data_IF_448474462002
#
_entry.id   IF_448474462002
#
_cell.length_a   1.000
_cell.length_b   1.000
_cell.length_c   1.000
_cell.angle_alpha   90.00
_cell.angle_beta   90.00
_cell.angle_gamma   90.00
#
_symmetry.space_group_name_H-M   'P 1'
#
loop_
_entity.id
_entity.type
_entity.pdbx_description
1 polymer ?
#
# COMPACT_ATOMS: atom_id res chain seq x y z
N UNK A 1 -28.97 20.79 -7.44
CA UNK A 1 -28.86 19.85 -6.70
C UNK A 1 -27.72 20.63 -5.43
N UNK A 2 -27.84 19.88 -4.29
CA UNK A 2 -27.20 20.87 -3.23
C UNK A 2 -25.38 20.70 -2.91
N UNK A 3 -25.10 21.43 -2.32
CA UNK A 3 -23.54 21.52 -2.41
C UNK A 3 -23.14 20.53 -1.53
N UNK A 4 -23.78 20.61 -0.79
CA UNK A 4 -23.47 19.26 0.32
C UNK A 4 -23.84 17.55 0.18
N UNK A 5 -24.63 17.63 -1.24
CA UNK A 5 -24.99 16.53 -1.60
C UNK A 5 -23.28 16.24 -2.32
N UNK A 6 -23.12 17.02 -3.33
CA UNK A 6 -21.72 16.80 -4.54
C UNK A 6 -20.02 16.84 -3.35
N UNK A 7 -20.19 16.89 -2.12
CA UNK A 7 -19.65 16.81 -1.18
C UNK A 7 -19.76 15.39 -0.84
N UNK A 8 -20.26 14.86 -0.15
CA UNK A 8 -20.54 13.59 0.13
C UNK A 8 -20.37 12.40 -0.68
N UNK A 9 -21.27 12.69 -1.97
CA UNK A 9 -20.27 11.97 -3.56
C UNK A 9 -19.09 11.93 -3.10
N UNK A 10 -18.26 12.81 -3.39
CA UNK A 10 -16.65 12.81 -3.50
C UNK A 10 -15.98 11.95 -2.20
N UNK A 11 -16.52 12.31 -1.11
CA UNK A 11 -16.17 11.71 0.20
C UNK A 11 -16.75 10.02 -0.09
N UNK A 12 -17.91 9.46 -0.42
CA UNK A 12 -18.14 8.00 -0.74
C UNK A 12 -17.40 7.46 -2.05
N UNK A 13 -17.18 8.35 -3.23
CA UNK A 13 -15.95 8.07 -4.19
C UNK A 13 -14.20 8.21 -3.65
N UNK A 14 -14.17 8.29 -2.99
CA UNK A 14 -12.86 8.67 -2.74
C UNK A 14 -12.62 7.51 -1.21
N UNK A 15 -13.76 6.96 -0.48
CA UNK A 15 -13.73 6.17 0.33
C UNK A 15 -13.84 4.46 -0.45
N UNK A 16 -14.60 4.63 -1.25
CA UNK A 16 -14.54 3.21 -2.50
C UNK A 16 -13.40 2.75 -2.76
N UNK A 17 -12.21 4.11 -3.56
CA UNK A 17 -11.34 4.05 -4.45
C UNK A 17 -10.32 3.37 -3.33
N UNK A 18 -10.52 4.04 -2.15
CA UNK A 18 -9.18 3.54 -0.66
C UNK A 18 -9.54 1.79 -0.37
N UNK A 19 -10.85 1.83 -0.25
CA UNK A 19 -10.87 -0.03 0.20
C UNK A 19 -10.43 -0.68 -1.31
N UNK A 20 -10.63 -0.27 -2.66
CA UNK A 20 -10.24 -0.87 -4.01
C UNK A 20 -9.39 -1.41 -3.63
N UNK A 21 -8.27 0.13 -3.49
CA UNK A 21 -6.14 -0.12 -3.61
C UNK A 21 -6.37 -1.05 -2.22
N UNK A 22 -6.30 -0.91 -1.51
CA UNK A 22 -6.46 -1.91 -0.23
C UNK A 22 -6.91 -3.43 -0.71
N UNK A 23 -7.46 -3.79 -0.94
CA UNK A 23 -8.37 -4.94 -1.45
C UNK A 23 -7.32 -5.66 -2.92
N UNK A 24 -7.09 -4.66 -3.49
CA UNK A 24 -5.76 -5.15 -4.53
C UNK A 24 -4.60 -5.84 -4.24
N UNK A 25 -3.83 -4.45 -3.66
CA UNK A 25 -2.43 -4.75 -2.35
C UNK A 25 -2.81 -6.32 -1.26
N UNK A 26 -3.63 -6.34 -0.68
CA UNK A 26 -3.73 -7.37 0.13
C UNK A 26 -4.13 -8.32 -0.81
N UNK A 27 -4.45 -8.56 -1.82
CA UNK A 27 -4.42 -9.47 -2.86
C UNK A 27 -3.06 -9.43 -3.59
N UNK A 28 -2.54 -8.97 -3.88
CA UNK A 28 -1.21 -8.65 -4.65
C UNK A 28 -0.23 -9.48 -3.80
N UNK A 29 -0.26 -9.22 -2.55
CA UNK A 29 0.61 -9.46 -1.28
C UNK A 29 0.20 -10.78 -1.36
N UNK A 30 -1.47 -11.53 -0.99
CA UNK A 30 -1.16 -12.87 -0.68
C UNK A 30 -0.38 -14.03 -2.09
N UNK A 31 -0.80 -13.25 -3.48
CA UNK A 31 -0.08 -13.74 -4.77
C UNK A 31 1.39 -14.27 -4.39
N UNK A 32 2.23 -12.82 -4.18
CA UNK A 32 3.22 -12.90 -3.98
C UNK A 32 3.73 -13.87 -2.37
N UNK A 33 2.80 -14.04 -1.55
CA UNK A 33 3.32 -15.19 -0.46
C UNK A 33 3.04 -16.21 -1.41
N UNK A 34 1.90 -16.81 -1.82
CA UNK A 34 1.69 -18.12 -2.62
C UNK A 34 3.22 -18.37 -3.24
N UNK A 35 3.46 -17.51 -3.93
CA UNK A 35 4.75 -17.70 -5.09
C UNK A 35 6.23 -17.86 -4.43
N UNK A 36 6.17 -17.29 -3.39
CA UNK A 36 7.25 -17.08 -2.93
C UNK A 36 7.62 -18.90 -2.35
N UNK A 37 6.41 -19.49 -1.52
CA UNK A 37 6.76 -20.20 -0.90
C UNK A 37 6.55 -21.64 -1.53
N UNK A 38 6.13 -21.29 -3.02
CA UNK A 38 6.30 -22.80 -3.78
C UNK A 38 7.70 -22.61 -4.23
N UNK A 39 7.99 -21.18 -4.35
CA UNK A 39 9.54 -21.49 -4.99
C UNK A 39 10.59 -21.77 -3.94
N UNK A 40 10.34 -21.71 -2.53
CA UNK A 40 10.60 -22.45 -1.24
C UNK A 40 10.57 -23.99 -1.35
N UNK A 41 9.39 -24.69 -1.56
CA UNK A 41 9.26 -25.62 -1.83
C UNK A 41 10.17 -26.47 -3.07
N UNK A 42 9.96 -25.35 -4.39
CA UNK A 42 11.58 -26.06 -5.31
C UNK A 42 12.54 -25.82 -4.93
N UNK A 43 13.08 -25.07 -4.37
CA UNK A 43 14.52 -24.73 -3.64
C UNK A 43 14.70 -25.96 -2.48
N UNK A 44 13.41 -26.17 -2.24
CA UNK A 44 13.83 -27.66 -0.96
C UNK A 44 14.03 -29.12 -1.76
N UNK A 45 12.98 -28.90 -2.60
CA UNK A 45 13.03 -30.43 -3.53
C UNK A 45 14.35 -30.35 -3.73
N UNK A 46 15.19 -30.13 -4.68
CA UNK A 46 16.50 -29.60 -4.79
C UNK A 46 17.50 -29.83 -3.90
N UNK A 47 17.31 -29.27 -2.31
CA UNK A 47 18.14 -29.31 -1.61
C UNK A 47 18.15 -30.98 -0.84
N UNK A 48 16.98 -31.30 -0.86
CA UNK A 48 16.77 -32.65 -0.28
C UNK A 48 17.32 -33.66 -1.33
N UNK A 49 17.18 -33.64 -2.60
CA UNK A 49 17.91 -34.52 -3.39
C UNK A 49 19.03 -34.44 -3.44
N UNK A 50 20.38 -33.52 -3.33
CA UNK A 50 21.41 -33.54 -2.58
C UNK A 50 21.64 -33.97 -1.90
N UNK A 51 21.04 -33.82 -0.85
CA UNK A 51 21.23 -34.53 0.95
C UNK A 51 20.63 -35.93 0.58
N UNK A 52 20.19 -36.33 -0.68
CA UNK A 52 20.17 -37.92 -0.47
C UNK A 52 20.92 -38.43 -1.25
N UNK A 53 21.51 -37.55 -2.60
CA UNK A 53 22.63 -38.12 -2.88
C UNK A 53 23.70 -38.13 -1.95
N UNK A 54 23.87 -37.29 -1.10
CA UNK A 54 25.21 -36.79 -0.49
C UNK A 54 25.29 -38.35 0.69
N UNK A 55 24.03 -38.67 0.94
CA UNK A 55 23.49 -39.55 2.31
C UNK A 55 24.00 -40.95 1.46
N UNK A 56 23.58 -41.60 0.48
CA UNK A 56 24.39 -42.21 -0.55
C UNK A 56 25.76 -42.45 -0.73
N UNK A 57 26.25 -41.56 -0.78
CA UNK A 57 27.86 -41.46 -1.20
C UNK A 57 28.66 -41.85 0.20
N UNK A 58 27.74 -40.91 0.76
CA UNK A 58 28.71 -40.94 2.46
C UNK A 58 28.28 -42.54 2.95
N UNK A 59 27.28 -43.59 2.46
CA UNK A 59 26.94 -44.75 3.34
C UNK A 59 28.16 -45.82 1.77
N UNK A 60 28.28 -45.70 0.81
CA UNK A 60 28.94 -46.07 -0.08
C UNK A 60 30.46 -46.26 0.42
N UNK A 61 30.79 -45.02 0.43
CA UNK A 61 32.20 -44.55 1.36
C UNK A 61 32.44 -45.80 2.45
N UNK A 62 31.44 -45.64 4.02
CA UNK A 62 31.74 -46.61 4.58
C UNK A 62 31.50 -47.81 4.53
N UNK A 63 31.06 -48.66 3.47
CA UNK A 63 30.84 -49.61 2.92
C UNK A 63 32.31 -50.19 2.17
N UNK A 64 32.85 -49.06 1.71
CA UNK A 64 34.20 -49.21 0.88
C UNK A 64 35.39 -49.44 2.09
N UNK A 65 35.23 -48.86 3.19
CA UNK A 65 36.17 -48.42 4.32
C UNK A 65 36.15 -50.15 4.86
N UNK A 66 35.14 -50.54 5.31
CA UNK A 66 34.90 -51.90 5.90
C UNK A 66 34.73 -53.20 5.05
N UNK A 67 35.25 -53.36 3.82
CA UNK A 67 34.97 -54.25 3.19
C UNK A 67 36.64 -54.55 2.71
N UNK A 68 37.99 -53.87 3.34
CA UNK A 68 39.19 -54.04 3.43
C UNK A 68 39.60 -55.18 4.64
N UNK A 69 38.53 -55.96 4.89
CA UNK A 69 38.64 -56.89 5.99
C UNK A 69 37.89 -58.23 5.29
N UNK A 70 37.45 -58.45 4.36
CA UNK A 70 36.69 -59.64 4.12
C UNK A 70 35.44 -59.24 3.26
N UNK A 71 35.39 -60.12 2.13
CA UNK A 71 34.31 -60.19 0.89
C UNK A 71 33.62 -59.35 0.58
N UNK A 72 33.94 -59.12 -0.01
CA UNK A 72 33.12 -58.24 -1.47
C UNK A 72 31.71 -59.30 -1.63
N UNK A 73 30.98 -58.25 -1.13
CA UNK A 73 29.52 -58.61 -1.91
C UNK A 73 29.44 -58.45 -3.22
N UNK A 74 29.60 -59.48 -4.64
CA UNK A 74 29.37 -59.01 -5.61
C UNK A 74 27.84 -59.44 -6.05
N UNK A 75 27.38 -58.07 -6.46
CA UNK A 75 26.28 -58.53 -7.31
C UNK A 75 25.85 -59.11 -8.85
N UNK A 76 25.62 -60.20 -9.15
CA UNK A 76 26.00 -60.22 -10.57
C UNK A 76 24.21 -59.76 -11.05
N UNK A 77 24.17 -59.36 -12.23
CA UNK A 77 23.32 -58.83 -12.92
C UNK A 77 22.45 -59.41 -14.47
N UNK A 78 21.61 -59.67 -14.59
CA UNK A 78 21.02 -60.15 -15.80
C UNK A 78 20.09 -59.10 -16.40
N UNK A 79 20.09 -58.90 -17.44
CA UNK A 79 19.27 -57.74 -17.93
C UNK A 79 18.26 -58.54 -19.27
N UNK A 80 16.91 -58.63 -19.11
CA UNK A 80 16.35 -58.89 -20.32
C UNK A 80 15.34 -58.14 -20.86
N UNK A 81 15.13 -57.60 -22.13
CA UNK A 81 14.32 -57.02 -22.42
C UNK A 81 13.61 -57.60 -24.13
N UNK A 82 11.99 -57.62 -23.37
CA UNK A 82 11.38 -58.23 -24.59
C UNK A 82 10.48 -57.16 -24.96
N UNK A 83 9.74 -57.04 -26.11
CA UNK A 83 9.50 -55.72 -26.72
C UNK A 83 7.76 -56.84 -26.75
N UNK A 84 6.87 -55.95 -26.14
CA UNK A 84 5.57 -56.49 -26.42
C UNK A 84 4.77 -55.71 -27.19
N UNK A 85 4.65 -56.60 -28.31
CA UNK A 85 4.05 -55.94 -29.44
C UNK A 85 2.44 -55.11 -29.60
N UNK A 86 1.64 -55.96 -28.96
CA UNK A 86 0.30 -55.98 -28.25
C UNK A 86 0.32 -54.34 -27.47
N UNK A 87 1.43 -54.01 -26.82
CA UNK A 87 1.25 -52.89 -26.47
C UNK A 87 2.17 -51.65 -26.22
N UNK A 88 2.94 -52.09 -27.68
CA UNK A 88 3.91 -51.25 -28.55
C UNK A 88 4.89 -50.83 -26.79
N UNK A 89 5.55 -51.36 -26.03
CA UNK A 89 6.34 -50.80 -25.11
C UNK A 89 7.37 -52.16 -24.79
N UNK A 90 8.48 -51.80 -24.74
CA UNK A 90 9.62 -52.61 -24.05
C UNK A 90 9.57 -53.02 -23.14
N UNK A 91 9.70 -54.02 -22.47
CA UNK A 91 9.41 -54.40 -20.75
C UNK A 91 10.74 -55.19 -20.38
N UNK A 92 11.70 -54.31 -19.45
CA UNK A 92 12.79 -54.44 -19.32
C UNK A 92 12.80 -55.03 -17.78
N UNK A 93 12.79 -56.69 -17.39
CA UNK A 93 13.28 -57.45 -16.66
C UNK A 93 14.91 -57.44 -16.07
N UNK A 94 15.21 -57.05 -14.49
CA UNK A 94 15.87 -56.87 -14.23
C UNK A 94 16.24 -58.05 -13.02
N UNK A 95 17.40 -59.21 -13.32
CA UNK A 95 17.32 -60.25 -12.61
C UNK A 95 18.72 -59.84 -12.20
N UNK A 96 18.79 -60.34 -9.99
CA UNK A 96 20.13 -59.82 -9.30
C UNK A 96 20.15 -61.51 -8.84
N UNK A 97 21.63 -61.78 -8.73
CA UNK A 97 22.13 -62.86 -7.60
C UNK A 97 23.13 -62.16 -7.23
N UNK A 98 23.55 -62.92 -5.64
CA UNK A 98 24.64 -62.33 -4.74
C UNK A 98 25.03 -64.00 -4.81
N UNK A 99 26.47 -63.81 -5.34
CA UNK A 99 27.16 -65.37 -4.52
C UNK A 99 26.90 -66.44 -5.40
N UNK A 100 25.87 -66.83 -6.65
CA UNK A 100 24.92 -67.60 -6.97
C UNK A 100 23.70 -67.78 -6.58
N UNK A 101 23.36 -67.06 -5.70
CA UNK A 101 22.20 -67.11 -4.91
C UNK A 101 21.06 -66.24 -5.50
N UNK A 102 20.13 -66.23 -5.69
CA UNK A 102 18.93 -65.39 -6.29
C UNK A 102 18.57 -64.51 -5.51
N UNK A 103 18.49 -63.41 -5.75
CA UNK A 103 18.03 -62.17 -4.99
C UNK A 103 16.59 -61.96 -5.03
N UNK A 104 16.36 -61.04 -6.14
CA UNK A 104 15.29 -60.51 -6.88
C UNK A 104 14.72 -60.67 -8.53
N UNK A 105 14.17 -60.44 -9.02
CA UNK A 105 13.20 -60.63 -9.96
C UNK A 105 12.78 -59.09 -9.97
N UNK A 106 12.92 -57.57 -11.00
CA UNK A 106 12.31 -56.62 -10.69
C UNK A 106 11.77 -56.52 -12.16
N UNK A 107 10.36 -56.70 -12.36
CA UNK A 107 9.82 -56.21 -13.95
C UNK A 107 8.61 -55.11 -13.88
N UNK A 108 9.19 -54.06 -13.34
CA UNK A 108 8.23 -52.79 -13.44
C UNK A 108 8.53 -52.13 -14.93
N UNK A 109 6.92 -51.58 -15.03
CA UNK A 109 7.37 -51.02 -16.55
C UNK A 109 8.14 -49.51 -16.95
N UNK A 110 8.44 -49.11 -15.55
CA UNK A 110 9.03 -47.80 -16.05
C UNK A 110 10.72 -47.87 -15.58
N UNK A 111 11.40 -49.21 -15.60
CA UNK A 111 12.28 -49.85 -15.30
C UNK A 111 13.44 -49.95 -17.13
N UNK A 112 14.61 -48.95 -16.92
CA UNK A 112 15.71 -49.51 -18.28
C UNK A 112 16.66 -50.20 -17.39
N UNK A 113 17.72 -50.74 -18.14
CA UNK A 113 18.68 -51.35 -18.35
C UNK A 113 20.12 -50.48 -17.39
N UNK A 114 19.53 -49.11 -17.69
CA UNK A 114 20.98 -47.93 -17.02
C UNK A 114 20.43 -47.98 -15.80
N UNK A 115 19.14 -48.43 -15.07
CA UNK A 115 18.53 -47.94 -13.71
C UNK A 115 19.27 -49.57 -12.94
N UNK A 116 19.61 -50.27 -13.76
CA UNK A 116 20.22 -51.39 -12.58
C UNK A 116 21.63 -51.62 -12.13
N UNK A 117 22.01 -50.29 -12.66
CA UNK A 117 23.08 -49.47 -11.64
C UNK A 117 23.17 -49.14 -10.44
N UNK A 118 22.04 -48.07 -10.27
CA UNK A 118 21.80 -47.10 -9.62
C UNK A 118 21.28 -47.98 -8.43
N UNK A 119 20.12 -49.33 -8.57
CA UNK A 119 19.61 -50.12 -8.22
C UNK A 119 20.62 -51.19 -6.92
N UNK A 120 21.51 -51.30 -7.73
CA UNK A 120 22.62 -52.15 -7.23
C UNK A 120 23.63 -51.19 -5.64
N UNK A 121 23.66 -50.03 -5.91
CA UNK A 121 24.51 -49.06 -5.72
C UNK A 121 23.57 -48.82 -4.77
N UNK A 122 22.30 -48.25 -4.57
CA UNK A 122 21.92 -48.08 -3.50
C UNK A 122 21.55 -49.52 -2.19
N UNK A 123 21.50 -50.90 -3.06
CA UNK A 123 21.25 -52.09 -2.31
C UNK A 123 22.69 -52.07 -1.22
N UNK A 124 23.72 -52.27 -2.06
CA UNK A 124 24.78 -52.24 -1.51
C UNK A 124 25.39 -51.49 -0.43
N UNK A 125 25.03 -49.93 -0.83
CA UNK A 125 25.28 -49.05 0.51
C UNK A 125 24.06 -49.57 1.48
N UNK A 126 22.86 -50.22 1.15
CA UNK A 126 21.98 -49.76 2.41
C UNK A 126 22.43 -51.39 3.62
N UNK A 127 23.13 -52.07 2.54
CA UNK A 127 23.32 -53.90 3.51
C UNK A 127 24.49 -52.73 4.19
N UNK A 128 25.43 -51.96 3.86
CA UNK A 128 26.60 -51.09 4.99
C UNK A 128 26.07 -50.86 6.05
N UNK A 129 25.21 -49.61 5.51
CA UNK A 129 24.59 -48.85 6.78
C UNK A 129 23.30 -48.38 6.68
N UNK A 130 22.27 -49.20 7.28
CA UNK A 130 20.94 -48.77 6.98
C UNK A 130 20.80 -47.01 7.17
N UNK A 131 19.89 -46.54 6.67
CA UNK A 131 19.32 -45.09 6.26
C UNK A 131 18.90 -44.70 7.86
N UNK A 132 19.18 -43.70 8.46
CA UNK A 132 18.76 -43.06 10.15
C UNK A 132 18.09 -41.60 9.95
N UNK A 133 17.48 -41.54 10.77
CA UNK A 133 16.98 -40.04 10.74
C UNK A 133 17.94 -38.93 11.02
N UNK A 134 18.96 -39.80 12.09
CA UNK A 134 20.37 -38.45 12.46
C UNK A 134 20.99 -37.98 11.34
N UNK A 135 21.40 -39.10 10.83
CA UNK A 135 21.89 -38.83 9.22
C UNK A 135 21.30 -37.83 8.26
N UNK A 136 20.16 -37.81 8.18
CA UNK A 136 19.23 -36.92 7.54
C UNK A 136 19.15 -35.72 8.18
N UNK A 137 18.36 -35.44 9.28
CA UNK A 137 18.39 -34.29 10.52
C UNK A 137 19.83 -33.16 10.23
N UNK A 138 20.77 -33.98 9.84
CA UNK A 138 22.27 -33.04 10.01
C UNK A 138 22.17 -32.33 9.05
N UNK A 139 21.97 -33.39 7.36
CA UNK A 139 22.10 -32.99 6.80
C UNK A 139 20.84 -31.63 5.97
N UNK A 140 19.92 -32.26 6.70
CA UNK A 140 19.02 -31.10 6.45
C UNK A 140 19.15 -29.72 7.22
N UNK A 141 19.83 -30.16 8.51
CA UNK A 141 19.61 -29.00 9.40
C UNK A 141 21.15 -27.95 8.66
N UNK A 142 21.77 -28.45 8.35
CA UNK A 142 23.68 -27.51 7.33
C UNK A 142 22.44 -26.82 6.31
N UNK A 143 21.71 -27.33 5.70
CA UNK A 143 20.71 -26.40 5.03
C UNK A 143 19.59 -25.60 5.29
N UNK A 144 19.44 -25.56 6.82
CA UNK A 144 19.05 -25.08 7.61
C UNK A 144 17.21 -24.98 7.44
N UNK A 145 16.65 -25.69 7.39
CA UNK A 145 15.87 -26.64 7.40
C UNK A 145 15.16 -27.21 8.71
N UNK A 146 14.17 -27.17 9.25
CA UNK A 146 13.77 -27.53 10.34
C UNK A 146 13.42 -28.39 10.67
N UNK A 147 13.20 -29.50 11.79
CA UNK A 147 13.07 -31.06 12.07
C UNK A 147 12.06 -32.02 11.35
N UNK A 148 12.88 -32.90 11.39
CA UNK A 148 12.05 -33.87 10.52
C UNK A 148 11.46 -34.64 11.44
N UNK A 149 10.07 -35.01 10.44
CA UNK A 149 8.85 -35.39 11.78
C UNK A 149 8.52 -36.69 10.78
N UNK A 150 7.63 -37.58 11.34
CA UNK A 150 6.81 -38.71 10.51
C UNK A 150 7.91 -39.26 10.34
N UNK A 151 9.26 -39.51 10.95
CA UNK A 151 10.24 -40.43 9.94
C UNK A 151 9.28 -42.12 9.80
N UNK A 152 9.55 -42.99 8.86
CA UNK A 152 9.22 -44.44 8.65
C UNK A 152 9.91 -45.03 7.79
N UNK A 153 10.18 -46.34 7.95
CA UNK A 153 10.38 -47.09 6.98
C UNK A 153 9.25 -47.67 6.42
N UNK A 154 9.18 -47.45 5.22
CA UNK A 154 8.26 -48.33 4.47
C UNK A 154 8.26 -49.05 3.48
N UNK A 155 7.76 -50.15 2.95
CA UNK A 155 7.38 -50.53 1.89
C UNK A 155 6.74 -50.52 0.57
N UNK A 156 7.17 -50.56 -0.61
CA UNK A 156 6.31 -49.77 -1.64
C UNK A 156 5.98 -50.90 -2.68
N UNK A 157 4.65 -50.52 -3.66
CA UNK A 157 4.43 -51.80 -4.21
C UNK A 157 5.07 -51.61 -5.86
N UNK A 158 5.36 -50.82 -6.06
CA UNK A 158 6.42 -50.09 -7.29
C UNK A 158 7.64 -49.87 -7.07
N UNK A 159 8.67 -49.91 -8.29
CA UNK A 159 10.17 -49.15 -8.38
C UNK A 159 10.01 -47.44 -8.74
N UNK A 160 10.70 -47.04 -7.85
CA UNK A 160 10.71 -45.19 -8.09
C UNK A 160 12.22 -45.27 -7.15
N UNK A 161 13.08 -44.34 -8.57
CA UNK A 161 14.52 -44.34 -8.31
C UNK A 161 14.70 -42.48 -7.63
N UNK A 162 13.83 -41.60 -8.64
CA UNK A 162 13.68 -40.18 -7.94
C UNK A 162 12.66 -40.44 -6.98
N UNK A 163 13.16 -39.54 -5.55
CA UNK A 163 12.60 -38.77 -4.77
C UNK A 163 10.98 -38.68 -5.32
N UNK A 164 9.80 -39.06 -4.28
CA UNK A 164 8.35 -38.20 -4.46
C UNK A 164 8.32 -37.21 -3.22
N UNK A 165 7.66 -36.15 -4.06
CA UNK A 165 7.11 -34.92 -2.75
C UNK A 165 6.10 -34.87 -3.17
N UNK A 166 5.14 -35.02 -1.74
CA UNK A 166 3.77 -34.77 -1.65
C UNK A 166 3.98 -33.24 -0.91
N UNK A 167 3.53 -32.31 -1.14
CA UNK A 167 2.75 -31.08 -0.65
C UNK A 167 1.55 -30.45 0.02
N UNK A 168 1.67 -30.63 1.24
CA UNK A 168 0.52 -30.14 1.96
C UNK A 168 0.42 -28.79 2.52
N UNK A 169 -0.86 -28.08 2.96
CA UNK A 169 -0.75 -26.52 3.76
C UNK A 169 -0.79 -25.67 2.73
N UNK A 170 -1.86 -24.53 3.03
CA UNK A 170 -1.82 -23.37 2.55
C UNK A 170 -0.78 -22.44 2.66
N UNK A 171 -0.83 -21.88 4.10
CA UNK A 171 0.00 -21.23 5.02
C UNK A 171 0.99 -21.76 5.01
N UNK A 172 1.24 -23.00 5.80
CA UNK A 172 2.59 -23.85 6.19
C UNK A 172 2.95 -24.78 5.37
N UNK A 173 3.65 -24.75 4.60
CA UNK A 173 3.76 -26.23 3.53
C UNK A 173 4.51 -27.69 4.21
N UNK A 174 4.20 -28.33 4.46
CA UNK A 174 5.08 -29.68 4.90
C UNK A 174 4.65 -30.16 3.60
N UNK A 175 6.73 -30.67 3.59
CA UNK A 175 6.72 -31.55 2.54
C UNK A 175 7.19 -32.83 2.98
N UNK A 176 6.45 -34.39 2.17
CA UNK A 176 6.26 -35.33 2.27
C UNK A 176 7.18 -36.10 1.62
N UNK A 177 8.29 -36.28 1.83
CA UNK A 177 9.66 -36.80 1.30
C UNK A 177 9.28 -38.81 1.34
N UNK A 178 9.27 -39.08 -0.59
CA UNK A 178 9.06 -40.37 -0.20
C UNK A 178 10.62 -41.12 -1.19
N UNK A 179 11.33 -42.02 -0.28
CA UNK A 179 12.37 -42.34 -1.32
C UNK A 179 13.24 -43.74 -1.03
N UNK A 180 12.91 -44.70 -2.38
CA UNK A 180 13.62 -46.07 -1.86
C UNK A 180 15.10 -45.77 -1.50
N UNK A 181 15.71 -46.13 -0.52
CA UNK A 181 17.08 -46.53 -0.13
C UNK A 181 17.61 -47.80 -0.79
N UNK A 182 16.22 -48.87 -0.54
CA UNK A 182 16.66 -50.28 -1.44
C UNK A 182 15.83 -50.59 -2.50
N UNK A 183 16.23 -50.02 -3.68
CA UNK A 183 14.85 -50.26 -4.80
C UNK A 183 14.78 -52.36 -5.01
N UNK A 184 15.79 -52.90 -4.96
CA UNK A 184 16.19 -53.93 -4.88
C UNK A 184 14.91 -54.23 -4.44
N UNK A 185 14.92 -54.81 -2.89
CA UNK A 185 13.19 -55.09 -1.96
C UNK A 185 12.24 -54.00 -1.84
N UNK A 186 12.06 -52.79 -2.88
CA UNK A 186 10.89 -52.00 -2.80
C UNK A 186 10.87 -51.32 -1.47
N UNK A 187 11.68 -51.48 -0.61
CA UNK A 187 12.14 -50.55 0.82
C UNK A 187 12.58 -49.29 0.81
N UNK A 188 11.98 -48.57 1.59
CA UNK A 188 12.23 -47.18 1.62
C UNK A 188 12.12 -46.17 2.61
N UNK A 189 11.86 -45.06 2.61
CA UNK A 189 11.57 -43.88 3.96
C UNK A 189 10.99 -43.20 3.52
N UNK A 190 10.01 -42.65 4.45
CA UNK A 190 8.88 -41.38 4.26
C UNK A 190 9.25 -40.72 5.41
N UNK A 191 9.49 -39.79 5.21
CA UNK A 191 9.76 -38.13 5.98
C UNK A 191 8.89 -36.72 5.78
N UNK A 192 8.69 -36.49 6.69
CA UNK A 192 7.78 -34.55 6.90
C UNK A 192 8.85 -34.16 6.86
N UNK A 193 9.25 -32.72 6.52
CA UNK A 193 9.70 -31.58 6.42
C UNK A 193 8.82 -30.37 6.50
N UNK A 194 8.92 -29.00 7.55
CA UNK A 194 8.03 -27.96 7.25
C UNK A 194 9.02 -27.08 6.90
N UNK A 195 8.29 -26.30 5.79
CA UNK A 195 9.26 -24.94 5.21
C UNK A 195 8.85 -23.88 6.30
N UNK A 196 10.00 -23.81 6.36
CA UNK A 196 10.11 -22.58 7.47
C UNK A 196 9.37 -20.59 6.86
N UNK A 197 8.49 -20.68 7.75
CA UNK A 197 7.85 -19.69 7.19
C UNK A 197 8.47 -17.99 6.89
N UNK A 198 9.69 -18.08 8.10
CA UNK A 198 10.62 -16.99 8.53
C UNK A 198 11.65 -17.11 6.94
N UNK A 199 12.02 -17.95 6.30
CA UNK A 199 12.64 -17.91 5.39
C UNK A 199 11.91 -17.10 4.03
N UNK A 200 10.04 -17.46 3.79
CA UNK A 200 9.95 -16.44 2.75
C UNK A 200 9.32 -15.31 3.36
N UNK A 201 8.98 -15.37 4.41
CA UNK A 201 8.97 -13.86 5.10
C UNK A 201 10.61 -12.64 4.61
N UNK A 202 11.41 -13.21 4.77
CA UNK A 202 12.76 -13.17 4.67
C UNK A 202 12.81 -12.69 3.07
N UNK A 203 12.71 -13.20 2.21
CA UNK A 203 12.74 -13.26 0.68
C UNK A 203 11.58 -12.42 0.27
N UNK A 204 10.70 -12.16 0.85
CA UNK A 204 9.52 -11.03 0.62
C UNK A 204 9.74 -9.53 1.30
N UNK A 205 10.92 -9.39 2.06
CA UNK A 205 11.47 -8.57 2.92
C UNK A 205 11.55 -6.94 2.18
N UNK A 206 11.57 -6.90 1.34
CA UNK A 206 12.08 -5.99 0.15
C UNK A 206 10.72 -5.36 0.03
N UNK A 207 10.19 -6.42 -0.74
CA UNK A 207 8.26 -6.01 -1.04
C UNK A 207 7.38 -6.00 -0.19
N UNK A 208 7.94 -6.15 1.46
CA UNK A 208 6.65 -5.69 2.49
C UNK A 208 6.96 -4.20 2.57
N UNK A 209 8.03 -3.79 2.55
CA UNK A 209 8.64 -2.43 3.11
C UNK A 209 8.25 -1.56 1.85
N UNK A 210 8.51 -1.84 0.39
CA UNK A 210 7.95 -0.97 -0.46
C UNK A 210 6.55 -1.13 -1.03
N UNK A 211 5.43 -2.00 -0.40
CA UNK A 211 4.13 -2.20 0.00
C UNK A 211 3.83 -1.14 1.23
N UNK A 212 4.36 -1.00 2.18
CA UNK A 212 4.08 -0.14 3.73
C UNK A 212 4.52 1.55 2.98
N UNK A 213 5.62 1.56 2.23
CA UNK A 213 5.94 3.05 2.13
C UNK A 213 4.64 3.40 1.02
N UNK A 214 4.58 2.45 0.04
CA UNK A 214 3.21 3.03 -0.82
C UNK A 214 2.20 3.73 -0.30
N UNK A 215 1.68 2.91 0.59
CA UNK A 215 0.69 2.82 1.29
C UNK A 215 0.60 4.07 2.08
N UNK A 216 1.69 4.44 2.63
CA UNK A 216 1.94 5.76 3.49
C UNK A 216 1.93 6.90 2.31
N UNK A 217 2.53 7.21 0.95
CA UNK A 217 2.47 7.57 0.16
C UNK A 217 1.02 8.26 -0.40
N UNK A 218 -0.21 7.00 -0.58
CA UNK A 218 -1.15 6.78 -0.81
C UNK A 218 -2.24 7.86 0.30
N UNK A 219 -2.40 7.33 1.31
CA UNK A 219 -2.85 8.07 2.63
C UNK A 219 -2.07 9.23 2.76
N UNK A 220 -0.68 10.14 2.22
CA UNK A 220 -0.39 11.47 2.38
C UNK A 220 -0.92 11.59 1.32
N UNK A 221 -1.21 11.41 0.05
CA UNK A 221 -1.56 12.00 -0.99
C UNK A 221 -3.44 12.66 -0.86
N UNK A 222 -3.98 11.12 -0.03
CA UNK A 222 -5.59 11.36 -0.01
C UNK A 222 -5.86 12.44 1.08
N UNK A 223 -5.28 12.65 2.03
CA UNK A 223 -4.94 13.71 3.25
C UNK A 223 -5.22 14.94 2.30
N UNK A 224 -3.70 15.12 1.28
CA UNK A 224 -3.96 16.46 0.96
C UNK A 224 -4.61 17.03 -0.02
N UNK A 225 -5.27 15.82 -0.74
CA UNK A 225 -6.77 16.19 -1.58
C UNK A 225 -7.99 16.67 -0.62
N UNK A 226 -7.76 15.83 0.32
CA UNK A 226 -9.39 16.26 1.01
C UNK A 226 -8.56 17.26 1.98
N UNK A 227 -7.31 17.85 2.17
CA UNK A 227 -7.15 19.48 2.78
C UNK A 227 -8.01 20.17 1.93
N UNK A 228 -7.01 19.84 0.41
CA UNK A 228 -7.39 21.32 -0.67
C UNK A 228 -9.12 21.55 -0.70
N UNK A 229 -10.24 20.23 -0.91
CA UNK A 229 -11.36 20.38 -0.70
C UNK A 229 -11.95 21.10 -0.29
N UNK A 230 -11.64 21.21 1.02
CA UNK A 230 -12.43 21.84 2.50
C UNK A 230 -11.77 23.09 2.36
N UNK A 231 -10.50 23.41 1.99
CA UNK A 231 -9.85 24.75 1.84
C UNK A 231 -10.84 25.88 0.79
N UNK A 232 -10.68 24.97 -0.42
CA UNK A 232 -11.86 25.47 -1.62
C UNK A 232 -13.33 25.80 -1.28
N UNK A 233 -13.58 24.71 -0.97
CA UNK A 233 -15.35 25.30 -0.56
C UNK A 233 -14.72 26.46 0.64
N UNK A 234 -14.31 26.59 1.66
CA UNK A 234 -14.00 27.87 2.54
C UNK A 234 -14.40 29.06 1.88
N UNK A 235 -12.95 29.17 1.01
CA UNK A 235 -12.75 30.20 -0.08
C UNK A 235 -14.25 30.53 -0.96
N UNK A 236 -14.86 29.14 -1.16
CA UNK A 236 -15.85 30.06 -2.24
C UNK A 236 -17.03 30.16 -1.49
N UNK A 237 -17.72 30.04 -0.11
CA UNK A 237 -18.23 30.35 1.03
C UNK A 237 -18.45 31.96 1.09
N UNK A 238 -16.91 32.13 1.58
CA UNK A 238 -16.74 33.75 1.74
C UNK A 238 -16.90 34.69 0.51
N UNK A 239 -16.56 33.80 -1.20
CA UNK A 239 -16.79 34.77 -2.07
C UNK A 239 -18.45 35.00 -2.46
N UNK A 240 -19.28 33.68 -1.93
CA UNK A 240 -20.80 34.18 -1.95
C UNK A 240 -21.70 34.56 -1.43
N UNK A 241 -20.76 35.00 0.01
CA UNK A 241 -21.16 35.56 0.92
C UNK A 241 -20.89 37.26 0.77
N UNK A 242 -20.23 37.85 0.47
CA UNK A 242 -19.19 38.80 -0.09
C UNK A 242 -20.00 38.93 -1.27
N UNK A 243 -20.42 38.45 -2.39
CA UNK A 243 -20.88 38.70 -3.68
C UNK A 243 -22.62 38.82 -3.07
N UNK A 244 -22.97 38.20 -2.55
CA UNK A 244 -24.59 38.40 -1.84
C UNK A 244 -24.56 39.94 -1.19
N UNK A 245 -23.64 40.31 0.18
CA UNK A 245 -23.55 41.64 0.60
C UNK A 245 -23.45 42.46 -0.23
N UNK A 246 -22.97 42.39 -1.50
CA UNK A 246 -22.58 43.37 -2.18
C UNK A 246 -24.03 43.61 -3.52
N UNK A 247 -24.67 42.72 -3.49
CA UNK A 247 -25.62 42.68 -4.26
C UNK A 247 -26.56 43.16 -3.62
N UNK A 248 -27.11 43.08 -2.19
CA UNK A 248 -28.19 44.19 -1.34
C UNK A 248 -27.80 45.06 -0.94
N UNK A 249 -26.35 45.54 -1.15
CA UNK A 249 -26.22 47.36 -0.96
C UNK A 249 -26.61 47.55 -2.20
N UNK A 250 -26.26 47.08 -3.73
CA UNK A 250 -26.61 47.58 -4.56
C UNK A 250 -28.19 47.87 -5.33
N UNK A 251 -29.24 46.98 -3.94
CA UNK A 251 -30.69 46.82 -4.33
C UNK A 251 -31.29 48.16 -3.28
N UNK A 252 -31.05 48.33 -2.60
CA UNK A 252 -31.66 49.16 -1.32
C UNK A 252 -32.45 50.19 -2.03
N UNK A 253 -33.65 50.47 -2.64
CA UNK A 253 -34.72 51.11 -2.82
C UNK A 253 -33.93 52.71 -2.15
N UNK A 254 -33.45 53.66 -2.31
CA UNK A 254 -33.94 55.12 -1.89
C UNK A 254 -35.34 55.38 -1.00
N UNK A 255 -35.08 55.05 -0.04
CA UNK A 255 -36.65 55.78 0.96
C UNK A 255 -36.25 57.21 1.03
N UNK A 256 -37.12 58.06 0.07
CA UNK A 256 -37.38 59.54 0.01
C UNK A 256 -38.19 60.18 1.28
N UNK A 257 -37.08 60.13 1.98
CA UNK A 257 -37.39 60.67 3.33
C UNK A 257 -36.84 62.14 3.60
N UNK A 258 -38.03 62.84 3.15
CA UNK A 258 -37.56 64.58 2.92
C UNK A 258 -37.50 65.20 4.60
N UNK A 259 -36.28 64.99 4.91
CA UNK A 259 -36.34 65.79 6.17
C UNK A 259 -35.14 66.89 5.96
N UNK A 260 -35.09 68.30 7.12
CA UNK A 260 -34.46 69.13 6.48
C UNK A 260 -33.15 68.39 7.43
N UNK A 261 -32.25 68.20 7.10
CA UNK A 261 -30.79 67.84 7.58
C UNK A 261 -29.75 68.61 6.90
N UNK A 262 -29.28 69.29 8.47
CA UNK A 262 -27.80 69.88 8.40
C UNK A 262 -26.78 69.10 7.51
N UNK A 263 -25.96 70.09 6.80
CA UNK A 263 -24.87 69.33 6.29
C UNK A 263 -23.78 69.35 7.36
N UNK A 264 -22.84 67.56 6.93
CA UNK A 264 -22.06 67.85 7.97
C UNK A 264 -20.65 68.38 6.86
N UNK A 265 -19.68 69.22 7.42
CA UNK A 265 -18.51 69.47 6.75
C UNK A 265 -17.49 68.95 6.98
N UNK A 266 -16.85 68.56 6.37
CA UNK A 266 -15.46 67.88 6.26
C UNK A 266 -14.75 68.85 5.07
N UNK A 267 -14.09 69.56 5.56
CA UNK A 267 -12.85 70.66 4.95
C UNK A 267 -14.10 71.18 4.08
N UNK A 268 -14.28 71.38 2.72
CA UNK A 268 -15.07 72.45 1.73
C UNK A 268 -15.64 71.59 1.45
N UNK A 269 -16.29 69.87 1.71
CA UNK A 269 -17.55 69.37 1.08
C UNK A 269 -17.88 69.59 2.52
N UNK A 270 -19.62 69.65 1.70
CA UNK A 270 -20.77 69.39 2.60
C UNK A 270 -21.21 67.88 2.21
N UNK A 271 -21.39 66.97 3.50
CA UNK A 271 -21.55 65.99 3.73
C UNK A 271 -23.62 65.53 3.91
N UNK A 272 -24.29 65.55 3.04
CA UNK A 272 -25.55 64.94 3.32
C UNK A 272 -25.87 63.55 3.41
N UNK A 273 -26.12 63.35 4.93
CA UNK A 273 -26.06 62.08 5.63
C UNK A 273 -27.45 61.06 4.51
N UNK A 274 -28.48 61.73 5.00
CA UNK A 274 -29.74 60.75 4.48
C UNK A 274 -29.64 60.96 3.15
N UNK A 275 -29.23 62.30 2.16
CA UNK A 275 -29.61 61.92 1.03
C UNK A 275 -28.10 60.93 0.10
N UNK A 276 -27.26 60.46 0.72
CA UNK A 276 -26.05 60.07 0.74
C UNK A 276 -25.24 60.56 -0.09
N UNK A 277 -25.02 62.06 0.19
CA UNK A 277 -24.14 62.87 -0.96
C UNK A 277 -23.43 63.48 -0.38
N UNK A 278 -22.23 63.73 -1.34
CA UNK A 278 -21.12 65.18 -1.30
C UNK A 278 -21.38 65.42 -2.43
N UNK A 279 -21.23 67.21 -1.73
CA UNK A 279 -21.02 68.40 -2.46
C UNK A 279 -19.91 69.33 -2.22
N UNK A 280 -18.83 69.64 -2.56
CA UNK A 280 -18.05 70.92 -2.90
C UNK A 280 -18.07 71.85 -4.32
N UNK A 281 -18.54 72.90 -3.91
CA UNK A 281 -18.61 73.93 -5.11
C UNK A 281 -20.19 73.90 -5.79
N UNK A 282 -19.67 73.03 -7.02
CA UNK A 282 -20.29 72.91 -8.08
C UNK A 282 -20.37 71.22 -8.64
N UNK A 283 -19.44 70.66 -7.93
CA UNK A 283 -19.62 69.23 -8.05
C UNK A 283 -20.01 68.57 -7.07
N UNK A 284 -20.96 67.35 -7.34
CA UNK A 284 -22.22 66.76 -6.71
C UNK A 284 -21.64 65.10 -6.33
N UNK A 285 -21.15 64.28 -6.24
CA UNK A 285 -21.15 63.07 -6.10
C UNK A 285 -22.14 62.50 -4.68
N UNK A 286 -22.59 61.40 -5.05
CA UNK A 286 -23.74 60.50 -4.84
C UNK A 286 -23.01 59.37 -4.11
N UNK A 287 -22.89 58.87 -3.15
CA UNK A 287 -22.28 57.70 -2.51
C UNK A 287 -23.41 56.39 -1.53
N UNK A 288 -23.00 55.29 -1.62
CA UNK A 288 -23.97 53.97 -1.23
C UNK A 288 -24.23 54.86 0.46
N UNK A 289 -25.40 54.18 0.93
CA UNK A 289 -25.93 54.22 2.66
C UNK A 289 -24.60 53.94 3.07
N UNK A 290 -24.51 52.51 3.12
CA UNK A 290 -23.03 51.55 3.35
C UNK A 290 -21.63 52.88 3.59
N UNK A 291 -21.61 53.24 2.74
CA UNK A 291 -20.53 54.58 2.49
C UNK A 291 -21.33 55.41 3.06
N UNK A 292 -22.03 56.57 3.20
CA UNK A 292 -22.27 56.85 4.10
C UNK A 292 -22.20 56.73 5.19
N UNK A 293 -22.97 55.39 6.05
CA UNK A 293 -22.15 54.93 7.35
C UNK A 293 -21.33 55.55 8.08
N UNK A 294 -20.25 55.02 6.84
CA UNK A 294 -18.78 54.54 7.37
C UNK A 294 -17.85 56.19 7.45
N UNK A 295 -18.79 56.76 6.40
CA UNK A 295 -17.82 58.55 6.17
C UNK A 295 -18.21 59.01 7.55
N UNK A 296 -19.81 59.18 8.03
CA UNK A 296 -20.56 59.12 8.80
C UNK A 296 -19.67 58.99 10.26
N UNK A 297 -19.28 57.83 10.56
CA UNK A 297 -18.55 57.75 11.89
C UNK A 297 -17.17 58.33 11.48
N UNK A 298 -16.77 58.01 10.54
CA UNK A 298 -15.06 59.04 10.28
C UNK A 298 -15.37 60.20 10.65
N UNK A 299 -16.42 60.97 10.00
CA UNK A 299 -16.55 62.65 10.14
C UNK A 299 -16.76 62.90 11.60
N UNK A 300 -17.79 62.01 12.14
CA UNK A 300 -17.73 62.33 13.75
C UNK A 300 -16.34 62.37 14.28
N UNK A 301 -15.47 61.95 14.09
CA UNK A 301 -13.81 61.47 14.52
C UNK A 301 -13.03 61.69 13.68
N UNK A 302 -13.45 63.22 13.01
CA UNK A 302 -12.22 64.19 12.32
C UNK A 302 -10.73 64.18 12.63
N UNK A 303 -9.38 63.24 11.88
CA UNK A 303 -8.32 63.46 12.73
C UNK A 303 -8.07 62.98 13.54
N UNK A 304 -8.94 61.95 14.04
CA UNK A 304 -8.85 60.56 15.03
C UNK A 304 -8.83 59.37 14.49
N UNK A 305 -8.12 58.19 15.14
CA UNK A 305 -8.32 56.94 14.91
C UNK A 305 -9.16 56.20 15.18
N UNK A 306 -10.57 55.71 13.98
CA UNK A 306 -11.58 55.13 14.24
C UNK A 306 -10.81 53.45 14.11
N UNK A 307 -10.91 53.05 15.53
CA UNK A 307 -10.64 51.09 14.95
C UNK A 307 -11.74 50.29 14.04
N UNK A 308 -10.55 49.52 13.22
CA UNK A 308 -11.41 48.81 12.73
C UNK A 308 -12.67 47.90 12.79
N UNK A 309 -11.98 46.97 13.93
CA UNK A 309 -13.83 46.36 14.46
C UNK A 309 -14.58 47.56 15.10
N UNK A 310 -14.36 48.29 15.32
CA UNK A 310 -15.61 49.39 16.04
C UNK A 310 -16.88 49.50 14.84
N UNK A 311 -15.74 50.41 13.29
CA UNK A 311 -16.84 50.21 12.07
C UNK A 311 -17.46 49.06 11.33
N UNK A 312 -16.68 48.00 12.17
CA UNK A 312 -17.10 46.36 11.15
C UNK A 312 -18.54 46.45 12.33
N UNK A 313 -18.63 46.44 13.40
CA UNK A 313 -19.91 46.03 14.32
C UNK A 313 -20.75 47.12 14.38
N UNK A 314 -20.11 48.52 13.96
CA UNK A 314 -21.44 49.26 13.65
C UNK A 314 -22.21 49.27 12.38
N UNK A 315 -21.06 49.01 11.86
CA UNK A 315 -22.05 49.49 10.22
C UNK A 315 -22.59 48.15 10.03
N UNK A 316 -21.69 46.75 10.26
CA UNK A 316 -22.36 45.42 9.87
C UNK A 316 -23.15 44.43 10.90
N UNK A 317 -22.80 44.71 12.11
CA UNK A 317 -22.83 44.37 13.10
C UNK A 317 -22.13 43.09 13.80
N UNK A 318 -20.70 42.78 13.18
CA UNK A 318 -20.20 41.85 13.13
C UNK A 318 -18.71 41.80 12.22
N UNK A 319 -17.83 41.16 13.36
CA UNK A 319 -16.39 41.86 12.37
C UNK A 319 -16.00 40.60 11.67
N UNK A 320 -16.67 39.32 10.85
CA UNK A 320 -16.73 38.69 10.19
C UNK A 320 -15.35 39.20 8.97
N UNK A 321 -14.46 37.85 8.45
CA UNK A 321 -13.63 38.30 7.47
C UNK A 321 -13.97 38.67 6.50
N UNK A 322 -15.85 38.54 6.15
CA UNK A 322 -16.40 38.88 5.03
C UNK A 322 -16.47 40.81 4.96
N UNK A 323 -17.09 40.45 6.06
CA UNK A 323 -17.14 42.55 6.49
C UNK A 323 -15.95 43.12 5.97
N UNK A 324 -14.54 42.19 7.28
CA UNK A 324 -13.69 43.20 6.90
C UNK A 324 -12.76 43.49 5.48
N UNK A 325 -13.04 42.60 4.69
CA UNK A 325 -13.10 42.70 2.89
C UNK A 325 -13.87 43.85 2.53
N UNK A 326 -15.05 43.86 2.78
CA UNK A 326 -16.54 44.77 1.92
C UNK A 326 -15.49 45.85 2.47
N UNK A 327 -15.29 46.47 3.67
CA UNK A 327 -15.00 47.40 4.43
C UNK A 327 -13.60 48.35 3.62
N UNK A 328 -12.77 47.08 3.46
CA UNK A 328 -11.76 47.54 2.51
C UNK A 328 -12.16 48.01 0.58
N UNK A 329 -13.08 47.77 0.54
CA UNK A 329 -13.34 47.97 -1.04
C UNK A 329 -13.98 49.15 -0.35
N UNK A 330 -15.33 49.38 0.12
CA UNK A 330 -15.89 50.73 0.54
C UNK A 330 -15.11 52.00 1.00
N UNK A 331 -13.87 51.87 1.43
CA UNK A 331 -12.94 52.71 2.24
C UNK A 331 -12.20 53.30 0.45
N UNK A 332 -12.01 52.31 -0.75
CA UNK A 332 -10.95 52.73 -1.46
C UNK A 332 -12.27 53.42 -2.66
N UNK A 333 -13.48 52.71 -2.49
CA UNK A 333 -15.21 53.69 -3.26
C UNK A 333 -15.16 55.13 -2.26
N UNK A 334 -14.54 55.43 -1.01
CA UNK A 334 -15.01 56.61 -0.12
C UNK A 334 -13.79 57.38 -0.44
N UNK A 335 -12.82 57.15 -0.73
CA UNK A 335 -11.06 58.17 -1.26
C UNK A 335 -11.56 58.64 -2.52
N UNK A 336 -12.08 58.09 -3.32
CA UNK A 336 -12.65 58.49 -4.65
C UNK A 336 -13.32 58.89 -4.88
N UNK A 337 -14.41 59.35 -3.57
CA UNK A 337 -15.63 60.27 -3.67
C UNK A 337 -15.40 61.64 -2.89
N UNK A 338 -14.49 61.33 -2.07
CA UNK A 338 -13.51 62.53 -1.18
C UNK A 338 -12.75 63.67 -2.20
N UNK A 339 -11.94 62.63 -3.86
CA UNK A 339 -11.36 63.44 -4.18
C UNK A 339 -11.68 64.94 -4.53
N UNK A 340 -12.66 64.91 -4.20
CA UNK A 340 -13.42 66.95 -4.74
C UNK A 340 -12.57 67.33 -4.04
N UNK A 341 -11.70 67.06 -2.53
CA UNK A 341 -11.04 68.49 -2.11
C UNK A 341 -9.75 67.59 -1.68
N UNK A 342 -8.51 68.33 -2.47
CA UNK A 342 -7.17 67.71 -2.25
C UNK A 342 -6.93 67.91 -0.37
N UNK A 343 -7.57 68.19 0.12
CA UNK A 343 -6.66 68.78 2.07
C UNK A 343 -7.98 67.26 2.92
N UNK A 344 -8.80 66.59 2.15
CA UNK A 344 -9.39 65.55 2.61
C UNK A 344 -8.57 64.26 2.38
N UNK A 345 -8.35 63.22 2.80
CA UNK A 345 -8.01 62.10 2.82
C UNK A 345 -8.29 60.80 3.72
N UNK A 346 -8.45 59.82 3.55
CA UNK A 346 -8.61 58.38 4.43
C UNK A 346 -7.31 58.09 4.27
N UNK A 347 -6.74 57.91 6.01
CA UNK A 347 -5.23 57.30 6.21
C UNK A 347 -5.80 55.76 6.49
N UNK A 348 -5.07 54.48 6.27
CA UNK A 348 -5.36 53.51 6.91
C UNK A 348 -4.12 53.40 8.07
N UNK A 349 -4.45 53.23 8.96
CA UNK A 349 -3.35 52.92 10.15
C UNK A 349 -2.99 51.13 10.12
N UNK A 350 -2.21 50.49 9.80
CA UNK A 350 -1.84 49.07 9.79
C UNK A 350 -2.54 48.34 10.55
N UNK A 351 -3.83 47.63 11.01
CA UNK A 351 -4.23 46.41 11.84
C UNK A 351 -4.52 47.34 12.92
N UNK A 352 -5.11 48.89 12.57
CA UNK A 352 -5.76 49.44 13.88
C UNK A 352 -7.29 50.05 13.39
N UNK A 353 -7.31 50.67 11.90
CA UNK A 353 -8.14 51.11 11.54
C UNK A 353 -8.50 52.60 10.48
N UNK A 354 -8.81 52.95 10.74
CA UNK A 354 -8.83 55.01 9.70
C UNK A 354 -8.87 55.61 10.07
N UNK A 355 -8.32 57.19 9.70
CA UNK A 355 -8.19 57.97 10.08
C UNK A 355 -8.80 59.11 8.92
N UNK A 356 -9.89 59.78 8.82
CA UNK A 356 -9.94 60.98 7.83
C UNK A 356 -9.57 62.17 8.01
N UNK A 357 -8.46 62.70 7.33
CA UNK A 357 -7.61 64.05 7.68
C UNK A 357 -8.33 64.94 6.91
N UNK A 358 -8.35 66.09 7.53
CA UNK A 358 -8.89 67.43 7.02
C UNK A 358 -7.71 67.98 7.48
N UNK A 359 -7.37 69.11 6.41
CA UNK A 359 -6.03 70.42 6.77
C UNK A 359 -6.84 71.35 6.58
#
# INVERSE_FOLDING_TARGET
MNSNSKLKIVWMVCGVAIVLLFCTQAYWLHLQCQYSLDQQVEQFKKDCDEVLAQDLKNRKKLQENSSTEGRRDTVMLKIESEYDMKKGCSRTTLSFWNNHRFLVRLNDPDLTGDDAYLIISRYLAYIGKHPSLASYQRLLDDKGYGKISFFRHLDYKTVFLNAKYDVEGRWSRVVTVKYQTNPMFRQGISFQVPIPITRTLKAMMWQLIGSIFLFFILIGCLYYLVKTIVFQKRIDGIRHEFLKNMIYELKQPKEDDKGEESAVFISSIAFYYVQNELQCGNSRVVITSRQAEILKLLAENQNQLVERDFILNEVWGDDSYSNSLALNVQITYLRRALNLDEKVSIEAVIKKGYILRTC
#
